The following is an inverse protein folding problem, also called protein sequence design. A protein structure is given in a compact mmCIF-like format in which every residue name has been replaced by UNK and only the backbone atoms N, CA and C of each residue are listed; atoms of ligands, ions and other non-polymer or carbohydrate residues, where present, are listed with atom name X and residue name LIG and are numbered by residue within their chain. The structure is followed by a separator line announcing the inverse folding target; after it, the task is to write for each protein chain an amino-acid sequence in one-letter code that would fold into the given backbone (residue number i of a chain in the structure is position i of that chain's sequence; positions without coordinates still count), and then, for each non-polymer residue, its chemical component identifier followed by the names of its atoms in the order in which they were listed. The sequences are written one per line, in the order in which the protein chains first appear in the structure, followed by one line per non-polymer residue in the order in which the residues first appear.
data_IF_365089464635
#
_entry.id   IF_365089464635
#
_cell.length_a   1.000
_cell.length_b   1.000
_cell.length_c   1.000
_cell.angle_alpha   90.00
_cell.angle_beta   90.00
_cell.angle_gamma   90.00
#
_symmetry.space_group_name_H-M   'P 1'
#
loop_
_entity.id
_entity.type
_entity.pdbx_description
1 polymer ?
#
# COMPACT_ATOMS: atom_id res chain seq x y z
N UNK A 1 17.29 27.88 -37.62
CA UNK A 1 17.08 27.36 -37.15
C UNK A 1 15.90 27.08 -36.30
N UNK A 2 14.85 26.49 -36.77
CA UNK A 2 13.69 26.36 -36.42
C UNK A 2 13.54 24.85 -35.25
N UNK A 3 13.27 24.93 -33.77
CA UNK A 3 13.70 23.93 -32.89
C UNK A 3 11.86 23.98 -32.30
N UNK A 4 11.91 22.62 -32.69
CA UNK A 4 10.45 21.86 -32.64
C UNK A 4 10.35 21.30 -31.27
N UNK A 5 9.13 21.14 -30.34
CA UNK A 5 9.64 20.64 -29.18
C UNK A 5 8.38 19.63 -28.86
N UNK A 6 8.49 18.47 -28.65
CA UNK A 6 8.08 17.12 -28.04
C UNK A 6 7.78 17.07 -26.63
N UNK A 7 6.07 17.53 -25.95
CA UNK A 7 6.37 17.14 -24.48
C UNK A 7 5.20 15.61 -24.30
N UNK A 8 6.60 14.32 -23.82
CA UNK A 8 5.96 13.16 -23.44
C UNK A 8 5.57 13.36 -22.05
N UNK A 9 4.16 13.28 -21.12
CA UNK A 9 3.70 13.16 -20.19
C UNK A 9 2.42 11.67 -20.02
N UNK A 10 2.64 11.05 -19.10
CA UNK A 10 1.63 9.81 -18.82
C UNK A 10 0.55 10.27 -18.22
N UNK A 11 0.67 11.25 -17.09
CA UNK A 11 -0.88 11.66 -16.48
C UNK A 11 -0.44 13.37 -16.10
N UNK A 12 -1.10 14.16 -17.25
CA UNK A 12 -1.50 15.80 -16.63
C UNK A 12 -2.69 15.75 -17.19
N UNK A 13 -3.37 15.76 -16.22
CA UNK A 13 -5.29 15.99 -16.02
C UNK A 13 -5.75 17.38 -17.20
N UNK A 14 -4.93 18.13 -17.14
CA UNK A 14 -5.28 19.41 -17.46
C UNK A 14 -4.16 20.18 -18.49
N UNK A 15 -3.90 19.05 -19.64
CA UNK A 15 -3.09 18.86 -20.95
C UNK A 15 -3.45 19.95 -21.38
N UNK A 16 -4.96 20.05 -21.45
CA UNK A 16 -5.71 21.32 -22.67
C UNK A 16 -5.29 22.83 -21.99
N UNK A 17 -5.42 22.61 -20.85
CA UNK A 17 -4.83 24.26 -19.96
C UNK A 17 -3.79 24.79 -20.61
N UNK A 18 -2.46 23.82 -20.22
CA UNK A 18 -1.53 23.66 -20.34
C UNK A 18 -0.77 24.16 -21.98
N UNK A 19 -1.18 23.26 -22.80
CA UNK A 19 -1.09 23.71 -24.15
C UNK A 19 -1.62 24.98 -24.49
N UNK A 20 -2.83 25.57 -24.12
CA UNK A 20 -2.84 26.74 -24.19
C UNK A 20 -1.75 27.63 -23.86
N UNK A 21 -1.58 27.83 -22.58
CA UNK A 21 -0.63 28.48 -21.91
C UNK A 21 0.62 28.63 -22.45
N UNK A 22 1.36 27.61 -23.32
CA UNK A 22 2.04 27.73 -23.97
C UNK A 22 2.26 28.48 -25.28
N UNK A 23 0.55 28.13 -26.01
CA UNK A 23 0.04 28.57 -27.28
C UNK A 23 0.10 30.25 -27.33
N UNK A 24 -0.19 30.67 -26.11
CA UNK A 24 -0.25 32.10 -25.81
C UNK A 24 1.04 32.82 -25.84
N UNK A 25 1.81 31.99 -24.68
CA UNK A 25 3.56 32.71 -24.98
C UNK A 25 4.54 32.45 -26.04
N UNK A 26 4.02 31.65 -26.97
CA UNK A 26 5.10 31.79 -27.96
C UNK A 26 4.16 31.66 -29.26
N UNK A 27 3.10 32.56 -29.11
CA UNK A 27 2.08 32.94 -30.10
C UNK A 27 2.14 32.05 -31.46
N UNK A 28 2.12 30.71 -31.21
CA UNK A 28 1.64 29.49 -32.10
C UNK A 28 0.89 28.71 -31.35
N UNK A 29 0.09 27.84 -32.56
CA UNK A 29 -0.88 26.96 -31.90
C UNK A 29 0.23 25.49 -31.61
N UNK A 30 -0.19 24.93 -30.62
CA UNK A 30 0.05 23.80 -29.72
C UNK A 30 -1.09 22.75 -29.91
N UNK A 31 -0.25 21.76 -30.44
CA UNK A 31 -1.58 20.39 -31.35
C UNK A 31 -1.31 19.77 -29.84
N UNK A 32 -2.17 19.20 -29.71
CA UNK A 32 -2.18 17.69 -28.09
C UNK A 32 -2.52 16.43 -28.90
N UNK A 33 -2.20 15.50 -28.35
CA UNK A 33 -2.18 13.85 -28.87
C UNK A 33 -2.86 13.42 -27.43
N UNK A 34 -4.29 12.77 -27.37
CA UNK A 34 -4.31 12.31 -26.15
C UNK A 34 -4.58 10.84 -26.62
N UNK A 35 -4.35 9.87 -25.81
CA UNK A 35 -4.58 8.49 -25.97
C UNK A 35 -4.86 7.69 -24.79
N UNK A 36 -6.21 7.07 -24.42
CA UNK A 36 -7.12 7.26 -23.09
C UNK A 36 -7.53 5.66 -23.58
N UNK A 37 -7.27 4.62 -24.11
CA UNK A 37 -6.79 3.35 -24.51
C UNK A 37 -5.73 2.54 -24.09
N UNK A 38 -5.90 2.43 -22.53
CA UNK A 38 -4.71 1.12 -22.06
C UNK A 38 -4.61 -0.26 -22.60
N UNK A 39 -3.18 -0.07 -22.97
CA UNK A 39 -2.69 -2.09 -23.32
C UNK A 39 -3.25 -3.00 -22.65
N UNK A 40 -3.08 -2.45 -21.39
CA UNK A 40 -3.25 -3.39 -20.16
C UNK A 40 -4.68 -2.68 -19.34
N UNK A 41 -5.61 -3.42 -19.15
CA UNK A 41 -6.17 -2.99 -18.11
C UNK A 41 -6.07 -2.57 -16.79
N UNK A 42 -6.89 -1.58 -16.28
CA UNK A 42 -6.27 -1.15 -14.71
C UNK A 42 -7.93 -1.20 -14.09
N UNK A 43 -7.97 -2.17 -13.06
CA UNK A 43 -8.95 -1.91 -12.00
C UNK A 43 -8.05 -1.32 -11.08
N UNK A 44 -9.13 -0.40 -9.85
CA UNK A 44 -8.28 -0.52 -8.88
C UNK A 44 -9.62 -0.99 -7.87
N UNK A 45 -8.55 -1.47 -6.89
CA UNK A 45 -9.77 -2.54 -5.89
C UNK A 45 -8.70 -1.85 -4.21
N UNK A 46 -9.57 -2.37 -3.40
CA UNK A 46 -9.12 -1.60 -2.27
C UNK A 46 -8.68 -2.78 -1.38
N UNK A 47 -7.91 -2.60 -0.17
CA UNK A 47 -7.80 -3.90 0.87
C UNK A 47 -8.05 -2.97 2.09
N UNK A 48 -8.89 -3.51 2.99
CA UNK A 48 -9.23 -3.45 4.01
C UNK A 48 -9.19 -4.64 5.07
N UNK A 49 -8.51 -4.32 6.35
CA UNK A 49 -8.89 -5.63 7.12
C UNK A 49 -9.87 -5.90 7.79
N UNK A 50 -11.13 -5.39 7.71
CA UNK A 50 -12.62 -5.92 8.07
C UNK A 50 -13.10 -6.41 6.79
N UNK A 51 -13.41 -5.58 6.08
CA UNK A 51 -13.99 -5.79 4.85
C UNK A 51 -13.57 -7.19 3.52
N UNK A 52 -11.67 -6.93 3.73
CA UNK A 52 -11.37 -7.89 2.77
C UNK A 52 -11.12 -6.48 1.31
N UNK A 53 -10.80 -7.09 0.64
CA UNK A 53 -10.42 -6.74 -1.01
C UNK A 53 -12.21 -6.48 -1.13
N UNK A 54 -12.11 -5.04 -0.97
CA UNK A 54 -13.55 -3.95 -1.86
C UNK A 54 -13.18 -3.25 -3.15
N UNK A 55 -14.52 -2.59 -3.17
CA UNK A 55 -14.38 -1.07 -3.92
C UNK A 55 -14.49 -0.02 -3.06
N UNK A 56 -14.30 1.24 -3.50
CA UNK A 56 -14.48 2.47 -3.15
C UNK A 56 -15.33 3.16 -2.17
N UNK A 57 -17.03 2.37 -3.28
CA UNK A 57 -18.04 2.40 -3.02
C UNK A 57 -18.62 1.86 -1.02
N UNK A 58 -17.99 0.72 -0.97
CA UNK A 58 -18.05 -0.10 -0.28
C UNK A 58 -17.53 0.37 1.44
N UNK A 59 -16.60 1.33 0.91
CA UNK A 59 -15.64 1.69 2.09
C UNK A 59 -16.31 3.32 2.39
N UNK A 60 -16.82 3.98 1.11
CA UNK A 60 -17.56 4.90 1.84
C UNK A 60 -19.01 4.62 2.52
N UNK A 61 -19.39 3.45 2.42
CA UNK A 61 -20.60 3.37 3.09
C UNK A 61 -20.33 3.07 4.39
N UNK A 62 -19.39 2.37 4.74
CA UNK A 62 -18.62 1.82 5.86
C UNK A 62 -18.45 2.98 6.68
N UNK A 63 -17.69 3.79 6.25
CA UNK A 63 -17.45 5.03 6.57
C UNK A 63 -18.35 5.72 7.13
N UNK A 64 -19.48 5.66 6.72
CA UNK A 64 -20.53 6.38 6.86
C UNK A 64 -21.87 5.87 7.95
N UNK A 65 -21.35 4.71 7.58
CA UNK A 65 -22.38 3.49 8.78
C UNK A 65 -21.11 4.02 10.57
N UNK A 66 -20.80 3.75 10.34
CA UNK A 66 -19.82 4.23 11.57
C UNK A 66 -19.69 5.30 12.15
N UNK A 67 -20.20 6.28 11.31
CA UNK A 67 -20.18 7.90 11.38
C UNK A 67 -21.61 8.10 12.35
N UNK A 68 -22.40 7.33 11.91
CA UNK A 68 -23.97 7.51 12.82
C UNK A 68 -23.77 7.22 14.24
N UNK A 69 -23.87 8.53 14.87
CA UNK A 69 -23.93 8.43 16.28
C UNK A 69 -24.88 7.46 16.65
N UNK A 70 -24.94 6.34 17.69
CA UNK A 70 -25.49 6.00 18.11
C UNK A 70 -26.86 6.80 19.30
N UNK A 71 -27.89 6.82 18.35
CA UNK A 71 -28.95 7.24 19.03
C UNK A 71 -28.88 6.88 20.61
N UNK A 72 -28.62 7.48 21.69
CA UNK A 72 -28.83 7.26 23.19
C UNK A 72 -30.13 7.30 23.21
N UNK A 73 -30.96 6.27 23.16
CA UNK A 73 -32.04 5.73 24.04
C UNK A 73 -32.22 6.71 25.00
N UNK A 74 -32.47 7.87 25.14
CA UNK A 74 -33.05 8.82 26.46
C UNK A 74 -34.79 7.56 26.81
N UNK A 75 -34.12 6.87 27.90
CA UNK A 75 -35.12 6.27 28.76
C UNK A 75 -34.41 6.13 29.70
N UNK A 76 -34.38 6.97 31.36
CA UNK A 76 -34.20 6.41 32.70
C UNK A 76 -34.24 7.69 32.70
N UNK A 77 -34.93 8.09 33.54
CA UNK A 77 -35.81 8.59 34.71
C UNK A 77 -34.73 9.30 35.73
N UNK A 78 -34.83 10.03 35.85
CA UNK A 78 -34.13 11.30 37.10
C UNK A 78 -34.83 10.61 38.42
N UNK A 79 -33.90 9.90 39.31
CA UNK A 79 -34.35 9.96 40.77
C UNK A 79 -33.15 10.23 41.76
N UNK A 80 -33.31 11.52 42.12
CA UNK A 80 -32.99 12.39 43.48
C UNK A 80 -32.92 11.56 44.47
N UNK A 81 -31.25 11.82 45.60
CA UNK A 81 -31.85 11.19 47.14
C UNK A 81 -30.60 9.87 47.26
N UNK A 82 -29.31 10.73 47.77
CA UNK A 82 -29.32 9.87 49.30
C UNK A 82 -27.42 10.14 49.30
N UNK A 83 -27.33 10.41 50.68
CA UNK A 83 -26.18 10.68 50.83
C UNK A 83 -25.70 9.56 51.28
N UNK A 84 -23.89 10.05 51.72
CA UNK A 84 -22.62 9.93 52.07
C UNK A 84 -22.70 8.15 51.78
N UNK A 85 -21.03 7.63 51.47
CA UNK A 85 -19.98 7.53 52.43
C UNK A 85 -18.89 6.73 51.99
N UNK A 86 -17.49 7.11 52.24
CA UNK A 86 -15.89 7.04 51.91
C UNK A 86 -16.63 5.02 52.40
N UNK A 87 -15.58 4.61 50.85
CA UNK A 87 -14.71 3.59 51.33
C UNK A 87 -13.73 3.38 49.70
N UNK A 88 -12.47 3.73 50.10
CA UNK A 88 -11.48 2.97 49.43
C UNK A 88 -11.70 1.32 48.75
N UNK A 89 -11.87 1.20 47.71
CA UNK A 89 -11.24 -0.14 47.61
C UNK A 89 -10.66 -0.22 45.83
N UNK A 90 -9.36 -0.22 45.38
CA UNK A 90 -9.11 -0.62 44.04
C UNK A 90 -9.96 -1.15 43.24
N UNK A 91 -10.76 -0.36 42.45
CA UNK A 91 -11.29 -0.83 41.18
C UNK A 91 -10.19 -1.23 40.13
N UNK A 92 -10.16 -2.37 39.37
CA UNK A 92 -9.34 -3.00 38.02
C UNK A 92 -10.03 -2.07 37.12
N UNK A 93 -9.29 -1.34 36.91
CA UNK A 93 -9.59 -0.47 35.39
C UNK A 93 -9.58 -1.63 34.57
N UNK A 94 -10.96 -2.14 34.09
CA UNK A 94 -11.46 -2.68 32.44
C UNK A 94 -11.21 -1.74 31.99
N UNK A 95 -9.44 -2.01 31.28
CA UNK A 95 -9.22 -1.13 29.67
C UNK A 95 -10.60 -1.85 28.35
N UNK A 96 -11.80 -1.20 28.75
CA UNK A 96 -12.70 -1.47 27.49
C UNK A 96 -11.53 -1.34 26.35
N UNK A 97 -11.23 -2.47 25.66
CA UNK A 97 -10.75 -2.24 24.31
C UNK A 97 -11.48 -1.34 23.13
N UNK A 98 -10.91 -0.16 23.34
CA UNK A 98 -11.42 0.65 22.26
C UNK A 98 -11.20 -0.03 20.45
N UNK A 99 -12.27 -1.27 20.22
CA UNK A 99 -12.09 -1.82 18.92
C UNK A 99 -12.88 -0.67 18.06
N UNK A 100 -11.63 0.37 17.81
CA UNK A 100 -11.59 1.18 16.72
C UNK A 100 -10.36 2.04 16.31
N UNK A 101 -9.23 1.09 16.82
CA UNK A 101 -8.23 2.00 16.15
C UNK A 101 -8.34 1.26 14.39
N UNK A 102 -8.29 2.26 12.90
CA UNK A 102 -8.17 1.55 11.91
C UNK A 102 -6.48 0.66 12.03
N UNK A 103 -6.91 -0.68 11.93
CA UNK A 103 -5.46 -1.73 12.42
C UNK A 103 -4.66 -1.77 10.77
N UNK A 104 -3.55 -0.93 10.61
CA UNK A 104 -3.27 -0.95 9.10
C UNK A 104 -2.94 -2.10 9.03
N UNK A 105 -3.77 -2.38 7.54
CA UNK A 105 -3.42 -3.77 6.84
C UNK A 105 -2.18 -4.74 7.17
N UNK A 106 -2.27 -5.92 7.56
CA UNK A 106 -1.18 -6.02 6.99
C UNK A 106 -0.41 -6.49 5.45
N UNK A 107 1.09 -5.98 5.05
CA UNK A 107 0.89 -6.76 4.18
C UNK A 107 1.09 -8.06 3.92
N UNK A 108 1.71 -8.86 4.45
CA UNK A 108 1.87 -10.64 4.33
C UNK A 108 0.08 -11.24 4.14
N UNK A 109 -0.87 -10.47 4.58
CA UNK A 109 -2.16 -10.48 4.54
C UNK A 109 -2.67 -10.57 3.19
N UNK A 110 -2.27 -9.05 2.93
CA UNK A 110 -2.79 -8.99 1.36
C UNK A 110 -1.88 -9.70 0.37
N UNK A 111 -0.52 -9.80 0.56
CA UNK A 111 0.28 -10.70 -0.21
C UNK A 111 -0.41 -12.37 -0.57
N UNK A 112 -0.94 -12.95 0.96
CA UNK A 112 -1.32 -14.68 0.92
C UNK A 112 -2.70 -14.11 -0.24
N UNK A 113 -3.87 -12.86 0.54
CA UNK A 113 -5.14 -12.69 -0.48
C UNK A 113 -4.69 -12.77 -2.07
N UNK A 114 -3.43 -11.81 -2.93
CA UNK A 114 -2.98 -12.40 -4.03
C UNK A 114 -2.74 -13.58 -4.44
N UNK A 115 -1.84 -14.23 -3.68
CA UNK A 115 -1.21 -15.41 -3.71
C UNK A 115 -2.70 -16.57 -4.07
N UNK A 116 -3.69 -16.39 -3.48
CA UNK A 116 -5.23 -17.34 -3.11
C UNK A 116 -5.66 -17.10 -4.47
N UNK A 117 -5.58 -15.51 -5.03
CA UNK A 117 -6.69 -15.34 -6.31
C UNK A 117 -5.82 -15.38 -7.30
N UNK A 118 -4.54 -15.95 -7.61
CA UNK A 118 -3.60 -16.35 -8.28
C UNK A 118 -3.29 -14.62 -9.46
N UNK A 119 -3.05 -13.78 -8.00
CA UNK A 119 -3.03 -12.12 -8.72
C UNK A 119 -1.20 -11.89 -8.71
N UNK A 120 -0.23 -13.21 -8.10
CA UNK A 120 1.18 -12.96 -8.65
C UNK A 120 1.74 -13.51 -9.96
N UNK A 121 2.72 -12.47 -10.05
CA UNK A 121 3.50 -11.51 -9.29
C UNK A 121 2.89 -10.23 -9.05
N UNK A 122 3.29 -9.68 -7.97
CA UNK A 122 3.25 -8.16 -7.39
C UNK A 122 3.89 -7.47 -7.63
N UNK A 123 3.99 -5.89 -7.22
CA UNK A 123 4.57 -4.76 -7.12
C UNK A 123 4.37 -4.22 -5.83
N UNK A 124 5.26 -4.14 -4.65
CA UNK A 124 4.52 -3.76 -3.50
C UNK A 124 5.17 -2.37 -3.14
N UNK A 125 4.46 -1.35 -3.37
CA UNK A 125 5.41 0.33 -3.17
C UNK A 125 5.14 0.03 -1.21
N UNK A 126 6.20 1.23 -1.07
CA UNK A 126 6.61 1.45 0.13
C UNK A 126 7.45 3.35 -0.30
N UNK A 127 6.86 4.27 0.94
CA UNK A 127 7.25 5.38 0.91
C UNK A 127 8.79 5.55 1.52
N UNK A 128 9.31 4.76 1.89
CA UNK A 128 10.60 4.63 3.01
C UNK A 128 11.18 3.23 2.54
N UNK A 129 12.92 3.55 1.96
CA UNK A 129 13.83 2.71 1.65
C UNK A 129 13.73 1.53 3.05
N UNK A 130 14.05 2.52 3.95
CA UNK A 130 13.78 1.33 5.57
C UNK A 130 12.91 0.49 5.23
N UNK A 131 11.86 0.81 5.38
CA UNK A 131 10.58 0.42 5.08
C UNK A 131 10.30 -0.59 3.88
N UNK A 132 10.53 -0.44 3.38
CA UNK A 132 10.34 -1.16 1.98
C UNK A 132 11.59 -2.64 2.24
N UNK A 133 12.82 -2.19 2.61
CA UNK A 133 13.72 -4.00 3.61
C UNK A 133 13.29 -4.41 4.25
N UNK A 134 12.48 -4.11 5.37
CA UNK A 134 12.38 -4.22 6.74
C UNK A 134 11.04 -5.10 5.96
N UNK A 135 9.88 -4.42 5.63
CA UNK A 135 8.97 -5.32 4.57
C UNK A 135 9.18 -6.52 3.67
N UNK A 136 10.43 -6.59 3.04
CA UNK A 136 10.52 -7.70 2.07
C UNK A 136 11.16 -8.85 3.14
N UNK A 137 12.29 -8.35 3.93
CA UNK A 137 12.85 -9.18 4.79
C UNK A 137 11.59 -9.86 5.58
N UNK A 138 10.50 -9.58 6.34
CA UNK A 138 9.60 -10.30 6.64
C UNK A 138 9.04 -10.92 6.02
N UNK A 139 8.96 -10.60 4.92
CA UNK A 139 7.80 -11.42 3.77
C UNK A 139 8.92 -12.77 3.44
N UNK A 140 10.13 -12.44 2.83
CA UNK A 140 10.49 -13.93 3.29
C UNK A 140 11.04 -14.43 4.01
N UNK A 141 10.73 -14.44 4.83
CA UNK A 141 10.54 -15.33 6.73
C UNK A 141 9.18 -15.90 6.78
N UNK A 142 8.29 -15.24 6.19
CA UNK A 142 7.09 -15.86 6.64
C UNK A 142 6.34 -16.73 4.98
N UNK A 143 6.98 -16.53 4.31
CA UNK A 143 6.67 -16.69 2.30
C UNK A 143 7.62 -17.52 1.54
N UNK A 144 7.25 -18.35 0.87
CA UNK A 144 8.40 -18.43 -0.23
C UNK A 144 7.47 -18.97 -1.78
N UNK A 145 8.23 -17.93 -2.30
CA UNK A 145 7.50 -18.29 -3.85
C UNK A 145 8.41 -19.15 -4.94
N UNK A 146 9.39 -19.48 -4.69
CA UNK A 146 10.15 -20.08 -5.43
C UNK A 146 9.96 -21.59 -5.17
N UNK A 147 10.39 -22.00 -5.99
CA UNK A 147 10.64 -23.72 -6.51
C UNK A 147 12.04 -23.89 -6.30
N UNK A 148 12.36 -25.14 -6.40
CA UNK A 148 14.01 -25.87 -6.23
C UNK A 148 14.49 -25.21 -7.12
N UNK A 149 13.98 -25.75 -8.36
CA UNK A 149 14.54 -25.19 -9.78
C UNK A 149 14.62 -23.97 -10.41
N UNK A 150 13.62 -22.98 -9.88
CA UNK A 150 13.88 -21.55 -9.90
C UNK A 150 15.03 -21.09 -8.73
N UNK A 151 15.71 -21.64 -7.55
CA UNK A 151 16.44 -21.02 -6.48
C UNK A 151 17.62 -21.26 -7.10
N UNK A 152 17.88 -22.79 -7.79
CA UNK A 152 19.15 -22.60 -8.73
C UNK A 152 19.51 -22.13 -9.83
N UNK A 153 18.35 -21.51 -10.40
CA UNK A 153 18.53 -20.47 -11.41
C UNK A 153 18.81 -19.28 -10.98
N UNK A 154 18.28 -18.65 -9.71
CA UNK A 154 18.34 -17.67 -9.04
C UNK A 154 19.70 -17.60 -8.78
N UNK A 155 20.54 -18.79 -7.75
CA UNK A 155 21.84 -18.72 -7.43
C UNK A 155 22.98 -18.44 -8.68
N UNK A 156 22.66 -19.31 -9.98
CA UNK A 156 23.53 -18.97 -10.93
C UNK A 156 23.46 -17.70 -11.56
N UNK A 157 22.23 -16.95 -11.42
CA UNK A 157 22.37 -15.70 -12.16
C UNK A 157 22.91 -14.97 -11.13
N UNK A 158 22.76 -15.02 -9.62
CA UNK A 158 23.41 -14.03 -8.64
C UNK A 158 25.20 -14.18 -8.86
N UNK A 159 25.50 -15.53 -9.34
CA UNK A 159 26.58 -15.96 -8.94
C UNK A 159 27.58 -15.40 -10.53
N UNK A 160 26.73 -15.20 -11.68
CA UNK A 160 26.87 -14.54 -12.75
C UNK A 160 26.90 -13.30 -13.05
N UNK A 161 26.45 -12.02 -12.01
CA UNK A 161 26.22 -10.96 -12.21
C UNK A 161 27.06 -10.53 -11.05
N UNK A 162 27.39 -11.10 -9.83
CA UNK A 162 27.62 -10.15 -8.67
C UNK A 162 28.63 -10.50 -8.73
N UNK A 163 29.63 -9.74 -8.11
CA UNK A 163 31.13 -9.83 -8.26
C UNK A 163 31.35 -10.38 -7.16
N UNK A 164 33.01 -10.86 -6.79
CA UNK A 164 33.72 -11.46 -5.36
C UNK A 164 33.40 -10.38 -4.47
N UNK A 165 33.99 -9.49 -4.70
CA UNK A 165 34.13 -8.28 -3.56
C UNK A 165 32.72 -7.64 -2.96
N UNK A 166 31.83 -7.75 -3.83
CA UNK A 166 30.40 -7.52 -3.65
C UNK A 166 29.46 -8.17 -2.72
N UNK A 167 29.94 -10.25 -3.42
CA UNK A 167 28.99 -11.16 -3.00
C UNK A 167 29.62 -11.00 -0.68
N UNK A 168 30.78 -10.55 -1.00
CA UNK A 168 31.32 -10.33 0.67
C UNK A 168 30.61 -9.69 2.08
N UNK A 169 29.88 -8.59 1.21
CA UNK A 169 29.44 -7.48 1.70
C UNK A 169 28.00 -8.31 2.33
N UNK A 170 27.85 -7.61 3.40
CA UNK A 170 26.53 -8.38 4.67
C UNK A 170 25.21 -8.22 3.88
N UNK A 171 24.81 -6.71 3.26
CA UNK A 171 23.78 -6.38 2.36
C UNK A 171 23.37 -7.28 0.69
N UNK A 172 24.28 -7.53 0.44
CA UNK A 172 24.58 -8.37 -0.84
C UNK A 172 23.91 -10.38 -0.57
N UNK A 173 24.39 -10.31 0.74
CA UNK A 173 24.33 -11.65 1.36
C UNK A 173 22.60 -11.29 1.72
N UNK A 174 22.04 -10.63 2.26
CA UNK A 174 20.76 -10.19 2.61
C UNK A 174 19.90 -10.25 1.70
N UNK A 175 20.40 -9.66 0.41
CA UNK A 175 19.60 -9.40 -0.89
C UNK A 175 19.56 -10.55 -1.20
N UNK A 176 20.59 -11.66 -1.60
CA UNK A 176 21.03 -13.23 -1.97
C UNK A 176 19.55 -14.20 -1.22
N UNK A 177 19.75 -14.06 0.12
CA UNK A 177 18.49 -14.21 0.88
C UNK A 177 16.92 -14.61 0.67
N UNK A 178 16.36 -13.25 0.45
CA UNK A 178 15.31 -12.42 0.32
C UNK A 178 14.91 -13.14 -1.26
N UNK A 179 16.09 -13.17 -2.16
CA UNK A 179 15.83 -13.27 -3.63
C UNK A 179 15.70 -14.82 -4.18
N UNK A 180 16.10 -15.59 -3.21
CA UNK A 180 16.04 -17.22 -3.45
C UNK A 180 14.54 -17.34 -2.31
N UNK A 181 13.86 -16.66 -1.94
CA UNK A 181 12.58 -17.04 -1.58
C UNK A 181 11.22 -16.02 -2.94
N UNK A 182 11.97 -16.12 -3.88
CA UNK A 182 11.33 -15.11 -4.38
C UNK A 182 10.24 -13.80 -4.04
N UNK A 183 11.45 -13.20 -3.39
CA UNK A 183 10.91 -11.73 -2.82
C UNK A 183 12.49 -10.80 -3.80
N UNK A 184 11.68 -9.67 -4.27
CA UNK A 184 12.69 -8.62 -4.61
C UNK A 184 13.06 -7.28 -4.29
N UNK A 185 13.76 -6.40 -3.58
CA UNK A 185 13.59 -4.92 -3.07
C UNK A 185 14.18 -4.16 -4.74
N UNK A 186 13.28 -3.14 -4.13
CA UNK A 186 13.91 -2.10 -5.28
C UNK A 186 13.85 -0.05 -4.69
N UNK A 187 15.22 0.05 -4.39
CA UNK A 187 15.25 1.62 -3.93
C UNK A 187 16.25 2.43 -4.75
N UNK A 188 15.57 3.47 -4.69
CA UNK A 188 16.80 4.56 -5.42
C UNK A 188 17.56 5.41 -3.94
#
# INVERSE_FOLDING_TARGET
DQVRFVCLSATIPNFTQFAEWISTIKGHTVETVSYMKRAVPLSHEFYDSVLGVTDMQSIIKDVKDTKKPHQMEQGGRFNRGGKHSNHHKGGKFNKHKKQNAFQTPSHIELIRILESEDKLPAIFFSFSRALCERRAKELAKKMKFTTEDERKTIIEMYNKHVTEPTRSMTSAREIKQILLKGVGVHHA
#
